data_IF_046268213373
#
_entry.id   IF_046268213373
#
_cell.length_a   1.000
_cell.length_b   1.000
_cell.length_c   1.000
_cell.angle_alpha   90.00
_cell.angle_beta   90.00
_cell.angle_gamma   90.00
#
_symmetry.space_group_name_H-M   'P 1'
#
loop_
_entity.id
_entity.type
_entity.pdbx_description
1 polymer ?
#
# COMPACT_ATOMS: atom_id res chain seq x y z
N UNK A 1 -22.04 -28.78 -16.65
CA UNK A 1 -22.96 -29.82 -16.75
C UNK A 1 -22.23 -30.68 -17.63
N UNK A 2 -22.28 -31.98 -17.15
CA UNK A 2 -22.06 -32.81 -17.32
C UNK A 2 -23.64 -33.45 -19.00
N UNK A 3 -22.52 -33.39 -20.06
CA UNK A 3 -22.97 -34.35 -21.22
C UNK A 3 -22.55 -35.44 -21.77
N UNK A 4 -23.06 -36.46 -21.87
CA UNK A 4 -22.21 -37.38 -22.75
C UNK A 4 -20.85 -37.78 -22.15
N UNK A 5 -20.96 -37.81 -21.16
CA UNK A 5 -19.93 -38.24 -20.10
C UNK A 5 -18.59 -37.22 -20.38
N UNK A 6 -19.03 -35.84 -20.84
CA UNK A 6 -18.11 -35.24 -20.70
C UNK A 6 -18.71 -33.86 -20.14
N UNK A 7 -17.35 -33.24 -19.26
CA UNK A 7 -17.71 -32.05 -18.63
C UNK A 7 -17.57 -30.81 -19.68
N UNK A 8 -18.34 -30.25 -20.00
CA UNK A 8 -18.08 -28.52 -20.69
C UNK A 8 -18.10 -27.18 -19.96
N UNK A 9 -17.08 -26.71 -19.65
CA UNK A 9 -17.19 -25.69 -18.85
C UNK A 9 -16.47 -24.55 -19.58
N UNK A 10 -16.87 -23.12 -19.81
CA UNK A 10 -16.40 -21.61 -20.78
C UNK A 10 -15.70 -20.91 -19.77
N UNK A 11 -14.48 -20.68 -19.61
CA UNK A 11 -13.29 -20.35 -19.02
C UNK A 11 -12.87 -18.60 -19.57
N UNK A 12 -13.25 -17.58 -18.91
CA UNK A 12 -12.79 -16.44 -19.70
C UNK A 12 -12.38 -15.58 -18.56
N UNK A 13 -11.19 -15.09 -18.32
CA UNK A 13 -10.35 -14.03 -17.49
C UNK A 13 -10.12 -13.04 -18.60
N UNK A 14 -10.16 -11.86 -17.48
CA UNK A 14 -9.04 -10.89 -18.29
C UNK A 14 -7.93 -10.70 -18.38
N UNK A 15 -7.19 -9.44 -19.17
CA UNK A 15 -5.70 -9.30 -19.40
C UNK A 15 -5.35 -8.10 -18.60
N UNK A 16 -5.79 -8.16 -17.53
CA UNK A 16 -5.38 -6.99 -16.46
C UNK A 16 -3.92 -7.03 -16.09
N UNK A 17 -3.07 -8.20 -15.72
CA UNK A 17 -1.84 -8.61 -15.45
C UNK A 17 -1.35 -8.87 -15.95
N UNK A 18 -0.03 -9.28 -15.94
CA UNK A 18 1.22 -10.41 -16.57
C UNK A 18 0.75 -11.82 -16.36
N UNK A 19 0.24 -12.23 -15.06
CA UNK A 19 0.30 -13.21 -14.93
C UNK A 19 -0.83 -14.18 -16.30
N UNK A 20 -2.14 -13.29 -15.85
CA UNK A 20 -3.37 -13.20 -16.51
C UNK A 20 -2.89 -13.42 -18.08
N UNK A 21 -1.90 -12.38 -18.28
CA UNK A 21 -1.45 -12.29 -20.07
C UNK A 21 -0.72 -13.64 -20.16
N UNK A 22 0.40 -13.82 -19.30
CA UNK A 22 1.08 -14.85 -19.58
C UNK A 22 0.33 -16.34 -19.38
N UNK A 23 -0.24 -16.20 -18.83
CA UNK A 23 -1.17 -17.63 -18.71
C UNK A 23 -2.39 -17.99 -19.89
N UNK A 24 -2.59 -16.81 -20.56
CA UNK A 24 -3.39 -16.75 -21.44
C UNK A 24 -2.54 -17.29 -23.29
N UNK A 25 -1.87 -16.38 -23.31
CA UNK A 25 -0.90 -16.81 -24.26
C UNK A 25 -0.19 -18.35 -24.33
N UNK A 26 0.35 -18.61 -22.89
CA UNK A 26 0.37 -20.11 -22.62
C UNK A 26 -1.08 -20.64 -23.61
N UNK A 27 -2.12 -20.64 -22.61
CA UNK A 27 -3.08 -21.80 -22.89
C UNK A 27 -3.44 -21.55 -24.67
N UNK A 28 -3.10 -20.01 -25.27
CA UNK A 28 -3.59 -19.98 -26.47
C UNK A 28 -3.05 -20.99 -27.40
N UNK A 29 -1.51 -21.45 -27.33
CA UNK A 29 -0.23 -21.76 -28.12
C UNK A 29 -1.33 -22.78 -27.84
N UNK A 30 -1.63 -23.42 -26.94
CA UNK A 30 -1.71 -24.88 -26.91
C UNK A 30 -2.54 -25.66 -27.54
N UNK A 31 -3.55 -24.67 -28.37
CA UNK A 31 -4.59 -24.76 -29.58
C UNK A 31 -6.04 -26.37 -28.30
N UNK A 32 -6.10 -27.39 -29.32
CA UNK A 32 -7.21 -28.50 -28.60
C UNK A 32 -6.82 -28.87 -27.59
N UNK A 33 -5.19 -28.46 -26.87
CA UNK A 33 -5.07 -29.41 -25.52
C UNK A 33 -5.29 -28.42 -24.45
N UNK A 34 -5.89 -27.45 -24.38
CA UNK A 34 -6.05 -26.85 -23.24
C UNK A 34 -6.79 -26.82 -22.10
N UNK A 35 -7.64 -27.84 -22.31
CA UNK A 35 -8.81 -28.61 -21.48
C UNK A 35 -7.81 -29.68 -20.49
N UNK A 36 -7.43 -30.56 -21.38
CA UNK A 36 -6.35 -31.73 -20.75
C UNK A 36 -5.18 -30.59 -19.80
N UNK A 37 -4.33 -29.94 -20.03
CA UNK A 37 -3.51 -28.76 -19.32
C UNK A 37 -4.37 -28.17 -17.98
N UNK A 38 -5.52 -27.73 -18.48
CA UNK A 38 -6.11 -27.49 -17.18
C UNK A 38 -6.69 -28.61 -16.32
N UNK A 39 -7.23 -29.57 -16.91
CA UNK A 39 -7.48 -30.69 -15.44
C UNK A 39 -5.99 -31.59 -15.50
N UNK A 40 -5.34 -31.46 -15.40
CA UNK A 40 -4.02 -31.97 -14.92
C UNK A 40 -3.75 -30.79 -13.86
N UNK A 41 -3.59 -29.90 -13.97
CA UNK A 41 -3.33 -28.65 -13.01
C UNK A 41 -4.28 -28.47 -11.90
N UNK A 42 -5.82 -28.69 -12.31
CA UNK A 42 -6.45 -28.61 -11.44
C UNK A 42 -6.59 -29.89 -10.39
N UNK A 43 -6.31 -30.99 -10.78
CA UNK A 43 -5.79 -32.02 -10.06
C UNK A 43 -4.77 -31.70 -9.22
N UNK A 44 -3.66 -31.77 -9.69
CA UNK A 44 -2.42 -30.86 -8.82
C UNK A 44 -2.81 -30.52 -7.87
N UNK A 45 -3.75 -29.40 -7.73
CA UNK A 45 -4.28 -28.11 -7.41
C UNK A 45 -5.14 -28.67 -6.11
N UNK A 46 -5.93 -29.65 -6.38
CA UNK A 46 -6.64 -29.89 -5.45
C UNK A 46 -6.22 -31.40 -4.42
N UNK A 47 -5.20 -32.35 -5.17
CA UNK A 47 -4.12 -32.77 -4.71
C UNK A 47 -3.30 -31.92 -2.81
N UNK A 48 -2.92 -30.76 -3.62
CA UNK A 48 -2.28 -29.87 -2.63
C UNK A 48 -2.99 -29.45 -1.63
N UNK A 49 -4.40 -29.63 -2.09
CA UNK A 49 -5.37 -28.70 -1.17
C UNK A 49 -6.92 -29.44 -1.05
N UNK A 50 -6.46 -30.63 0.15
CA UNK A 50 -7.61 -31.59 0.15
C UNK A 50 -8.86 -31.01 1.06
N UNK A 51 -8.70 -29.75 1.66
CA UNK A 51 -9.63 -28.70 2.56
C UNK A 51 -10.61 -28.63 1.34
N UNK A 52 -10.21 -28.43 0.15
CA UNK A 52 -11.11 -27.79 -0.78
C UNK A 52 -12.34 -28.94 -1.62
N UNK A 53 -11.62 -29.90 -1.08
CA UNK A 53 -13.34 -30.92 -1.13
C UNK A 53 -13.88 -30.95 0.26
N UNK A 54 -13.70 -30.99 1.32
CA UNK A 54 -14.65 -30.61 2.15
C UNK A 54 -15.83 -29.57 1.97
N UNK A 55 -16.94 -29.77 2.08
CA UNK A 55 -18.37 -28.87 1.47
C UNK A 55 -18.24 -27.90 2.11
N UNK A 56 -17.66 -27.33 2.68
CA UNK A 56 -17.68 -25.90 3.54
C UNK A 56 -16.45 -25.51 3.21
N UNK A 57 -15.88 -25.56 2.27
CA UNK A 57 -14.90 -24.95 2.26
C UNK A 57 -14.76 -23.19 1.02
N UNK A 58 -14.87 -22.23 1.15
CA UNK A 58 -14.95 -20.95 0.32
C UNK A 58 -13.74 -20.41 -0.10
N UNK A 59 -13.67 -20.80 -1.24
CA UNK A 59 -12.74 -20.80 -1.97
C UNK A 59 -12.70 -18.73 -1.95
N UNK A 60 -11.68 -17.94 -1.43
CA UNK A 60 -11.22 -16.32 -1.41
C UNK A 60 -9.92 -16.15 -2.33
N UNK A 61 -10.65 -15.54 -3.59
CA UNK A 61 -9.42 -15.11 -4.27
C UNK A 61 -9.21 -14.09 -4.14
N UNK A 62 -8.34 -13.96 -3.50
CA UNK A 62 -7.81 -12.66 -2.76
C UNK A 62 -6.51 -12.16 -4.16
N UNK A 63 -7.47 -11.17 -5.05
CA UNK A 63 -6.38 -10.69 -5.73
C UNK A 63 -6.08 -9.23 -5.10
N UNK A 64 -4.33 -9.68 -4.73
CA UNK A 64 -3.47 -8.25 -3.85
C UNK A 64 -3.50 -7.33 -4.75
N UNK A 65 -4.04 -6.39 -4.67
CA UNK A 65 -4.24 -5.09 -5.68
C UNK A 65 -2.23 -4.59 -5.57
N UNK A 66 -2.41 -4.32 -6.39
CA UNK A 66 -0.46 -4.38 -6.54
C UNK A 66 0.09 -3.48 -5.95
N UNK A 67 -0.13 -2.78 -4.92
CA UNK A 67 0.41 -2.02 -3.70
C UNK A 67 1.34 -3.32 -3.03
N UNK A 68 2.67 -3.37 -3.76
CA UNK A 68 3.68 -3.86 -2.42
C UNK A 68 3.67 -2.77 -1.20
N UNK A 69 4.02 -3.33 -0.15
CA UNK A 69 3.65 -2.68 1.05
C UNK A 69 5.28 -1.84 1.29
N UNK A 70 6.66 -1.99 0.16
CA UNK A 70 7.26 -0.89 0.54
C UNK A 70 6.72 -0.03 -0.34
N UNK A 71 6.08 0.32 -1.33
CA UNK A 71 5.16 1.53 -2.38
C UNK A 71 4.66 1.94 -1.45
N UNK A 72 3.78 1.46 -0.85
CA UNK A 72 2.76 2.14 0.45
C UNK A 72 3.63 3.10 0.87
N UNK A 73 4.70 2.08 1.96
CA UNK A 73 5.61 3.03 2.67
C UNK A 73 6.22 4.10 1.90
N UNK A 74 6.42 4.42 1.01
CA UNK A 74 7.40 5.53 0.16
C UNK A 74 6.02 6.25 0.01
N UNK A 75 5.25 5.95 -0.46
CA UNK A 75 3.97 6.92 -0.51
C UNK A 75 3.59 7.72 0.81
N UNK A 76 3.79 6.90 2.06
CA UNK A 76 3.36 7.61 2.88
C UNK A 76 4.48 8.00 3.23
N UNK A 77 5.44 7.81 3.54
CA UNK A 77 6.78 8.33 3.82
C UNK A 77 7.15 10.08 3.48
N UNK A 78 6.44 10.32 1.76
CA UNK A 78 6.72 11.23 0.98
C UNK A 78 5.69 11.87 1.41
N UNK A 79 4.37 11.94 2.08
CA UNK A 79 2.87 12.40 2.40
C UNK A 79 3.72 13.84 3.52
N UNK A 80 4.06 12.63 4.43
CA UNK A 80 4.74 12.77 6.06
C UNK A 80 5.91 13.93 5.86
N UNK A 81 6.88 13.70 4.83
CA UNK A 81 7.77 14.81 4.53
C UNK A 81 7.22 15.83 4.47
N UNK A 82 6.47 16.23 3.71
CA UNK A 82 5.84 17.24 2.86
C UNK A 82 4.72 18.11 4.28
N UNK A 83 3.94 16.88 4.38
CA UNK A 83 3.44 17.69 5.27
C UNK A 83 4.29 18.80 6.87
N UNK A 84 5.09 17.71 7.32
CA UNK A 84 5.91 18.22 8.19
C UNK A 84 6.90 19.09 7.83
N UNK A 85 7.34 19.65 6.03
CA UNK A 85 8.33 20.14 5.63
C UNK A 85 6.81 21.72 5.43
N UNK A 86 5.70 21.71 5.69
CA UNK A 86 4.54 22.62 5.08
C UNK A 86 4.37 22.97 6.86
N UNK A 87 4.53 22.31 7.64
CA UNK A 87 4.08 22.67 8.97
C UNK A 87 5.56 23.10 9.70
N UNK A 88 6.34 23.40 9.31
CA UNK A 88 7.73 24.13 10.04
C UNK A 88 7.10 25.59 9.54
N UNK A 89 6.75 26.10 10.61
CA UNK A 89 6.91 27.78 10.23
C UNK A 89 8.22 28.03 10.53
N UNK A 90 8.86 28.95 9.96
CA UNK A 90 10.23 29.65 10.30
C UNK A 90 10.91 28.57 11.16
N UNK A 91 12.27 28.36 10.67
CA UNK A 91 13.37 28.23 10.72
C UNK A 91 14.04 29.30 11.55
N UNK A 92 13.69 29.72 12.25
CA UNK A 92 14.67 30.54 12.88
C UNK A 92 15.82 30.86 12.59
N UNK A 93 16.66 31.62 12.18
CA UNK A 93 17.91 31.73 11.56
C UNK A 93 18.83 31.85 12.52
N UNK A 94 19.71 30.93 12.54
CA UNK A 94 20.82 30.05 13.59
C UNK A 94 22.05 30.84 13.78
N UNK A 95 21.56 32.34 13.59
CA UNK A 95 22.48 33.28 13.24
C UNK A 95 22.02 34.78 13.99
N UNK A 96 21.39 34.58 15.31
CA UNK A 96 21.70 35.71 16.21
C UNK A 96 22.52 35.33 17.18
N UNK A 97 23.30 36.26 17.83
CA UNK A 97 24.18 35.72 18.82
C UNK A 97 23.69 35.80 20.05
N UNK A 98 23.78 34.53 20.93
CA UNK A 98 23.41 34.69 22.37
C UNK A 98 23.02 36.22 23.00
N UNK A 99 24.26 36.75 22.58
CA UNK A 99 24.05 37.88 23.69
C UNK A 99 22.92 38.89 23.52
N UNK A 100 22.55 39.26 22.16
CA UNK A 100 21.75 39.79 21.95
C UNK A 100 19.85 39.61 22.45
N UNK A 101 19.92 38.22 22.54
CA UNK A 101 18.47 37.24 23.14
C UNK A 101 18.61 37.93 24.50
N UNK A 102 19.92 38.16 25.56
CA UNK A 102 20.17 38.14 26.60
C UNK A 102 20.25 39.84 27.22
N UNK A 103 20.37 40.23 26.52
CA UNK A 103 20.16 41.90 26.56
C UNK A 103 18.51 42.45 27.01
N UNK A 104 18.08 41.70 25.19
CA UNK A 104 17.02 41.74 25.42
C UNK A 104 15.52 41.68 26.28
N UNK A 105 16.14 40.74 26.36
CA UNK A 105 14.69 40.14 27.84
C UNK A 105 15.21 40.45 28.88
N UNK A 106 16.61 41.04 29.53
CA UNK A 106 17.10 41.67 30.51
C UNK A 106 16.37 43.36 30.64
N UNK A 107 15.99 43.52 29.17
CA UNK A 107 15.72 44.71 29.18
C UNK A 107 14.01 45.06 29.41
N UNK A 108 13.46 43.79 28.58
CA UNK A 108 12.08 43.49 28.67
C UNK A 108 11.07 43.63 30.16
N UNK A 109 12.20 42.90 31.29
CA UNK A 109 11.86 42.37 32.30
C UNK A 109 11.87 44.07 33.01
N UNK A 110 13.17 44.33 32.97
CA UNK A 110 13.45 45.95 33.90
C UNK A 110 12.18 47.09 33.54
N UNK A 111 11.78 46.80 31.86
CA UNK A 111 10.39 47.53 31.53
C UNK A 111 9.46 47.10 32.25
N UNK A 112 9.19 46.09 32.64
CA UNK A 112 7.88 44.72 33.06
C UNK A 112 8.18 45.58 34.23
N UNK A 113 9.32 45.84 35.12
CA UNK A 113 9.07 45.93 36.50
C UNK A 113 8.79 47.91 37.32
N UNK A 114 9.61 48.62 36.11
CA UNK A 114 9.13 50.04 36.23
C UNK A 114 7.94 50.10 36.15
N UNK A 115 7.06 49.51 35.12
CA UNK A 115 5.69 49.41 35.37
C UNK A 115 4.84 49.28 36.54
N UNK A 116 5.29 48.49 37.57
CA UNK A 116 4.60 48.10 38.52
C UNK A 116 5.02 49.52 39.49
N UNK A 117 5.73 50.26 39.59
CA UNK A 117 6.04 51.67 40.45
C UNK A 117 4.23 52.56 39.79
N UNK A 118 4.02 52.20 38.68
CA UNK A 118 3.01 53.19 38.03
C UNK A 118 1.80 52.68 38.41
N UNK A 119 1.73 51.74 40.08
CA UNK A 119 0.15 51.06 40.47
C UNK A 119 0.20 50.83 41.55
N UNK A 120 1.16 51.98 42.51
CA UNK A 120 1.35 52.79 43.45
C UNK A 120 0.41 54.06 43.68
#
# INVERSE_FOLDING_TARGET
MKKDGKYRFTLQFGADSEEQIRVGEFLESLGNKKSAVMVDVLNEYLLSHPELQKGNCKIEVKVTSGYNQDRMEQIIRQIVEERIARLQPGGIPADIPQDEISETMEDDIAQMLDNLDLFQ
#
